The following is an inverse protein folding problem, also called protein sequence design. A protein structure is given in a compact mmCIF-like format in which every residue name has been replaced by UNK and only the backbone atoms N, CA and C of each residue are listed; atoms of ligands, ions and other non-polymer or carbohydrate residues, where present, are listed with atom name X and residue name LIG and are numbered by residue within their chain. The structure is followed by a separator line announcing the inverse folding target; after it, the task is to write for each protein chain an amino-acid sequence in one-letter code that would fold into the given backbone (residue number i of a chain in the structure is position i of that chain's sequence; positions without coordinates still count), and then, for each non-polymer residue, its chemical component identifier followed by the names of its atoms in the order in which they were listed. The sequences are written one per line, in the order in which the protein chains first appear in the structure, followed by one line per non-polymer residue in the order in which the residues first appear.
data_IF_558495106826
#
_entry.id   IF_558495106826
#
_cell.length_a   1.000
_cell.length_b   1.000
_cell.length_c   1.000
_cell.angle_alpha   90.00
_cell.angle_beta   90.00
_cell.angle_gamma   90.00
#
_symmetry.space_group_name_H-M   'P 1'
#
loop_
_entity.id
_entity.type
_entity.pdbx_description
1 polymer ?
#
# COMPACT_ATOMS: atom_id res chain seq x y z
N UNK A 1 14.76 1.26 15.08
CA UNK A 1 16.08 0.97 14.30
C UNK A 1 16.83 2.87 14.25
N UNK A 2 17.97 2.90 14.63
CA UNK A 2 18.46 3.82 14.76
C UNK A 2 18.91 4.20 13.26
N UNK A 3 18.43 5.00 13.00
CA UNK A 3 19.32 5.64 11.31
C UNK A 3 20.41 6.84 12.52
N UNK A 4 21.70 6.91 11.78
CA UNK A 4 22.93 7.40 12.14
C UNK A 4 22.52 8.76 11.16
N UNK A 5 21.82 9.71 11.85
CA UNK A 5 21.47 10.92 11.14
C UNK A 5 22.51 10.99 9.85
N UNK A 6 22.05 11.85 8.84
CA UNK A 6 23.31 12.59 7.98
C UNK A 6 23.45 13.70 8.40
N UNK A 7 23.28 14.07 9.53
CA UNK A 7 23.34 15.42 10.65
C UNK A 7 25.24 15.56 9.98
N UNK A 8 25.37 16.51 9.48
CA UNK A 8 26.59 17.43 9.13
C UNK A 8 26.84 17.32 7.58
N UNK A 9 26.11 16.76 6.77
CA UNK A 9 26.07 17.14 5.67
C UNK A 9 25.26 18.65 4.52
N UNK A 10 25.91 18.93 4.16
CA UNK A 10 25.39 20.23 4.03
C UNK A 10 24.00 20.70 2.94
N UNK A 11 23.93 19.50 2.56
CA UNK A 11 23.38 19.56 1.46
C UNK A 11 21.39 18.25 2.00
N UNK A 12 21.98 17.92 3.77
CA UNK A 12 20.96 16.94 3.69
C UNK A 12 20.20 17.51 5.01
N UNK A 13 19.23 17.19 4.49
CA UNK A 13 17.66 17.76 5.75
C UNK A 13 16.98 16.82 6.29
N UNK A 14 16.93 16.44 7.85
CA UNK A 14 16.82 15.40 8.04
C UNK A 14 14.92 16.13 8.97
N UNK A 15 14.25 14.94 8.51
CA UNK A 15 12.67 14.69 8.95
C UNK A 15 11.94 14.01 9.72
N UNK A 16 11.24 14.13 10.32
CA UNK A 16 10.80 12.83 11.64
C UNK A 16 9.19 12.80 11.42
N UNK A 17 8.47 11.78 10.77
CA UNK A 17 7.09 11.22 10.49
C UNK A 17 6.92 10.58 11.58
N UNK A 18 6.07 10.57 12.48
CA UNK A 18 5.58 9.32 13.40
C UNK A 18 4.06 9.02 13.60
N UNK A 19 3.30 8.31 13.13
CA UNK A 19 2.21 7.69 13.22
C UNK A 19 1.06 6.39 12.84
N UNK A 20 0.37 6.11 12.39
CA UNK A 20 0.04 4.39 11.98
C UNK A 20 0.09 4.86 10.06
N UNK A 21 0.44 3.67 9.74
CA UNK A 21 0.35 4.23 8.11
C UNK A 21 -1.33 4.80 7.95
N UNK A 22 -0.87 5.89 6.79
CA UNK A 22 0.05 6.04 5.68
C UNK A 22 1.38 7.00 6.07
N UNK A 23 1.52 7.45 7.55
CA UNK A 23 2.29 8.23 7.78
C UNK A 23 4.04 7.50 7.59
N UNK A 24 4.57 6.24 7.08
CA UNK A 24 5.70 6.20 6.79
C UNK A 24 5.79 5.84 5.06
N UNK A 25 4.94 6.34 4.29
CA UNK A 25 4.90 6.57 2.67
C UNK A 25 5.45 8.12 2.20
N UNK A 26 5.98 7.33 0.93
CA UNK A 26 6.77 8.41 0.19
C UNK A 26 5.89 9.29 -0.12
N UNK A 27 4.34 9.21 -0.29
CA UNK A 27 3.92 10.41 -1.29
C UNK A 27 3.13 11.00 0.21
N UNK A 28 3.12 10.85 1.66
CA UNK A 28 2.60 11.77 2.64
C UNK A 28 3.75 12.51 2.88
N UNK A 29 5.31 11.62 2.47
CA UNK A 29 6.40 12.63 2.95
C UNK A 29 6.41 13.86 1.93
N UNK A 30 6.37 13.61 0.63
CA UNK A 30 6.62 14.81 -0.07
C UNK A 30 5.20 15.62 -0.33
N UNK A 31 4.18 15.42 0.08
CA UNK A 31 3.03 16.25 0.13
C UNK A 31 3.69 17.63 1.29
N UNK A 32 4.06 16.57 2.61
CA UNK A 32 4.28 17.69 3.42
C UNK A 32 5.64 18.73 3.51
N UNK A 33 6.54 17.75 3.15
CA UNK A 33 7.79 18.72 2.44
C UNK A 33 7.90 19.46 1.22
N UNK A 34 7.75 18.64 0.26
CA UNK A 34 8.10 19.13 -1.41
C UNK A 34 6.68 18.56 -2.38
N UNK A 35 5.50 19.41 -1.98
CA UNK A 35 4.42 18.51 -3.14
C UNK A 35 5.08 19.23 -4.62
N UNK A 36 4.71 17.85 -5.12
CA UNK A 36 4.38 17.70 -6.39
C UNK A 36 3.37 18.56 -7.23
N UNK A 37 3.78 18.74 -8.28
CA UNK A 37 2.65 19.50 -9.51
C UNK A 37 3.30 19.32 -10.53
N UNK A 38 2.15 19.84 -11.75
CA UNK A 38 2.81 19.33 -13.31
C UNK A 38 4.17 20.07 -13.95
N UNK A 39 4.42 21.38 -13.06
CA UNK A 39 5.85 21.45 -13.88
C UNK A 39 7.08 20.74 -12.59
N UNK A 40 6.65 19.93 -11.80
CA UNK A 40 7.57 19.88 -10.48
C UNK A 40 7.51 18.42 -10.61
N UNK A 41 8.97 17.69 -10.08
CA UNK A 41 9.19 16.51 -10.07
C UNK A 41 9.56 15.82 -9.01
N UNK A 42 9.54 14.86 -8.02
CA UNK A 42 10.16 14.81 -6.92
C UNK A 42 10.27 13.31 -6.80
N UNK A 43 12.06 13.24 -6.51
CA UNK A 43 12.40 11.53 -6.54
C UNK A 43 12.63 10.82 -5.17
N UNK A 44 11.83 9.35 -4.88
CA UNK A 44 12.24 8.59 -3.59
C UNK A 44 12.86 7.77 -3.22
N UNK A 45 13.81 7.35 -3.17
CA UNK A 45 14.84 6.38 -2.64
C UNK A 45 14.42 5.86 -1.45
N UNK A 46 14.54 4.39 -1.44
CA UNK A 46 14.27 3.64 -0.43
C UNK A 46 15.66 3.48 0.01
N UNK A 47 15.72 3.23 1.69
CA UNK A 47 17.17 2.80 2.44
C UNK A 47 17.78 1.99 1.57
N UNK A 48 16.99 0.36 1.03
CA UNK A 48 18.46 -0.69 0.28
C UNK A 48 18.85 0.07 -0.86
N UNK A 49 18.22 0.98 -1.51
CA UNK A 49 18.60 1.04 -3.05
C UNK A 49 19.54 2.28 -2.83
N UNK A 50 19.02 2.92 -1.79
CA UNK A 50 20.52 4.13 -1.31
C UNK A 50 21.74 3.37 -0.88
N UNK A 51 21.36 2.25 0.23
CA UNK A 51 22.90 1.02 0.01
C UNK A 51 23.61 0.93 -1.16
N UNK A 52 22.56 0.24 -1.86
CA UNK A 52 22.82 0.09 -3.38
C UNK A 52 23.50 0.49 -4.08
N UNK A 53 23.04 1.88 -4.52
CA UNK A 53 24.05 2.83 -5.07
C UNK A 53 25.29 3.33 -4.33
N UNK A 54 25.27 3.25 -2.76
CA UNK A 54 26.45 3.60 -1.97
C UNK A 54 27.46 2.36 -2.43
N UNK A 55 27.37 1.11 -2.66
CA UNK A 55 27.83 0.05 -2.58
C UNK A 55 28.62 0.46 -4.09
N UNK A 56 27.57 0.87 -5.60
CA UNK A 56 27.83 0.77 -6.77
C UNK A 56 29.01 1.55 -6.90
N UNK A 57 29.22 2.81 -6.00
CA UNK A 57 30.27 3.94 -6.18
C UNK A 57 31.27 3.82 -5.36
N UNK A 58 31.29 2.85 -4.22
CA UNK A 58 32.39 2.53 -3.56
C UNK A 58 32.92 1.10 -4.45
N UNK A 59 32.06 -0.01 -4.96
CA UNK A 59 32.76 -0.81 -5.17
C UNK A 59 33.21 -1.08 -6.95
N UNK A 60 32.38 -0.49 -7.57
CA UNK A 60 32.20 -0.72 -8.81
C UNK A 60 30.91 -1.90 -9.40
N UNK A 61 30.79 -2.58 -8.31
CA UNK A 61 29.78 -4.01 -8.46
C UNK A 61 28.19 -3.70 -7.80
N UNK A 62 27.40 -4.00 -9.15
CA UNK A 62 25.98 -4.37 -8.79
C UNK A 62 25.63 -4.32 -7.43
N UNK A 63 25.02 -4.40 -6.58
CA UNK A 63 24.19 -5.11 -5.13
C UNK A 63 22.66 -5.74 -5.31
N UNK A 64 22.84 -6.73 -5.47
CA UNK A 64 21.51 -7.48 -6.21
C UNK A 64 20.87 -8.12 -4.84
N UNK A 65 21.49 -8.09 -4.20
CA UNK A 65 20.67 -8.39 -2.56
C UNK A 65 19.62 -8.09 -2.36
N UNK A 66 18.38 -8.52 -1.28
CA UNK A 66 17.94 -7.82 -0.60
C UNK A 66 17.11 -8.63 0.56
N UNK A 67 16.67 -7.76 1.47
CA UNK A 67 16.08 -7.91 2.56
C UNK A 67 14.95 -7.74 2.57
N UNK A 68 13.34 -8.85 2.95
CA UNK A 68 12.40 -8.51 2.40
C UNK A 68 11.57 -9.72 3.61
N UNK A 69 10.64 -9.01 4.15
CA UNK A 69 9.65 -9.86 5.34
C UNK A 69 8.60 -10.95 4.44
N UNK A 70 8.86 -11.78 4.72
CA UNK A 70 7.97 -12.71 4.77
C UNK A 70 6.69 -12.77 5.70
N UNK A 71 5.57 -12.06 5.30
CA UNK A 71 4.66 -11.93 6.75
C UNK A 71 2.94 -12.06 6.37
N UNK A 72 2.27 -12.10 6.92
CA UNK A 72 0.69 -12.13 6.74
C UNK A 72 0.31 -13.43 7.24
N UNK A 73 -1.19 -13.48 7.59
CA UNK A 73 -1.74 -14.68 8.44
C UNK A 73 -1.28 -16.19 7.99
N UNK A 74 -0.76 -16.32 6.53
CA UNK A 74 -1.11 -17.30 5.80
C UNK A 74 0.49 -18.28 6.12
N UNK A 75 1.50 -16.78 6.34
CA UNK A 75 2.81 -17.34 6.49
C UNK A 75 2.99 -17.84 7.77
N UNK A 76 3.98 -19.39 7.73
CA UNK A 76 3.95 -19.70 8.80
C UNK A 76 4.98 -19.48 9.85
N UNK A 77 5.87 -18.71 9.42
CA UNK A 77 7.13 -18.44 10.35
C UNK A 77 7.31 -16.87 9.80
N UNK A 78 6.45 -16.02 9.81
CA UNK A 78 7.17 -14.48 9.50
C UNK A 78 8.19 -13.83 10.32
N UNK A 79 9.36 -14.12 9.10
CA UNK A 79 10.26 -12.87 9.57
C UNK A 79 11.37 -12.37 8.48
N UNK A 80 12.26 -12.27 8.36
CA UNK A 80 13.01 -11.53 7.36
C UNK A 80 13.81 -12.81 7.04
N UNK A 81 14.21 -12.61 5.43
CA UNK A 81 14.52 -13.49 4.54
C UNK A 81 15.68 -12.26 3.79
N UNK A 82 16.72 -13.04 3.45
CA UNK A 82 17.53 -12.36 2.29
C UNK A 82 17.58 -13.23 1.40
N UNK A 83 17.23 -12.36 0.11
CA UNK A 83 17.65 -12.84 -1.11
C UNK A 83 18.21 -11.87 -1.90
N UNK A 84 17.49 -11.94 -3.68
CA UNK A 84 17.81 -11.18 -4.37
C UNK A 84 16.91 -10.76 -5.30
N UNK A 85 17.10 -9.60 -5.98
CA UNK A 85 16.41 -8.71 -6.76
C UNK A 85 15.64 -9.61 -7.80
N UNK A 86 14.24 -9.58 -8.07
CA UNK A 86 13.80 -10.23 -9.17
C UNK A 86 13.82 -11.87 -8.73
N UNK A 87 14.39 -12.38 -7.68
CA UNK A 87 13.56 -13.82 -7.01
C UNK A 87 12.19 -14.42 -6.98
N UNK A 88 12.31 -15.41 -7.78
CA UNK A 88 10.86 -16.33 -7.99
C UNK A 88 10.24 -16.05 -6.53
N UNK A 89 9.01 -15.63 -6.47
CA UNK A 89 8.22 -15.90 -5.09
C UNK A 89 7.58 -17.24 -4.71
N UNK A 90 7.42 -18.22 -6.14
CA UNK A 90 7.31 -19.56 -5.58
C UNK A 90 8.45 -20.11 -4.85
N UNK A 91 9.27 -20.39 -5.06
CA UNK A 91 10.60 -20.92 -4.26
C UNK A 91 10.70 -19.83 -3.44
N UNK A 92 10.98 -18.96 -2.89
CA UNK A 92 11.18 -18.28 -1.84
C UNK A 92 10.49 -18.52 -0.36
N UNK A 93 8.50 -18.70 -1.14
CA UNK A 93 7.73 -18.71 -0.38
C UNK A 93 7.41 -20.28 -0.14
N UNK A 94 8.28 -21.56 -0.48
CA UNK A 94 8.39 -22.76 -0.35
C UNK A 94 8.47 -23.11 1.01
N UNK A 95 7.31 -24.52 0.80
CA UNK A 95 7.33 -24.71 2.68
C UNK A 95 7.22 -23.75 3.64
N UNK A 96 6.99 -22.15 3.27
CA UNK A 96 6.68 -21.25 4.33
C UNK A 96 5.27 -20.68 4.36
N UNK A 97 4.57 -21.11 3.89
CA UNK A 97 3.10 -21.16 3.95
C UNK A 97 2.37 -21.96 4.58
N UNK A 98 1.40 -21.69 5.38
CA UNK A 98 0.79 -22.55 6.11
C UNK A 98 -0.36 -23.33 4.55
N UNK A 99 -0.72 -24.75 4.88
CA UNK A 99 -1.41 -25.30 3.94
C UNK A 99 -2.91 -25.77 5.11
N UNK A 100 -3.42 -26.43 3.98
CA UNK A 100 -5.36 -26.45 3.55
C UNK A 100 -5.88 -25.78 3.56
N UNK A 101 -5.63 -24.36 3.33
CA UNK A 101 -6.32 -23.66 2.20
C UNK A 101 -5.64 -23.03 1.15
N UNK A 102 -6.69 -22.21 0.52
CA UNK A 102 -6.21 -21.69 -0.99
C UNK A 102 -6.16 -20.24 -0.56
N UNK A 103 -4.27 -19.76 -1.41
CA UNK A 103 -3.67 -18.82 -0.99
C UNK A 103 -3.42 -17.86 -1.39
N UNK A 104 -3.29 -16.87 -1.44
CA UNK A 104 -2.80 -15.42 -2.03
C UNK A 104 -0.98 -15.16 -1.39
N UNK A 105 -0.33 -15.25 -2.28
CA UNK A 105 1.31 -14.63 -2.26
C UNK A 105 1.25 -13.15 -2.89
N UNK A 106 1.29 -11.89 -2.40
CA UNK A 106 1.48 -10.77 -3.06
C UNK A 106 3.21 -10.20 -2.82
N UNK A 107 3.65 -9.67 -3.85
CA UNK A 107 5.33 -9.21 -4.22
C UNK A 107 4.85 -7.71 -3.72
N UNK A 108 5.03 -7.39 -2.54
CA UNK A 108 4.64 -5.98 -2.00
C UNK A 108 4.04 -6.12 -0.78
N UNK A 109 3.27 -4.69 -0.06
CA UNK A 109 2.53 -4.77 0.45
C UNK A 109 1.09 -5.00 0.59
N UNK A 110 -0.18 -5.47 1.27
CA UNK A 110 -1.43 -5.47 1.23
C UNK A 110 -1.96 -4.22 0.33
N UNK A 111 -1.44 -3.16 0.71
CA UNK A 111 -1.63 -1.64 -0.20
C UNK A 111 -1.54 -1.45 -1.47
N UNK A 112 0.07 -1.60 -1.92
CA UNK A 112 0.82 -1.53 -3.03
C UNK A 112 1.41 -2.76 -3.89
N UNK A 113 0.80 -3.37 -2.97
CA UNK A 113 1.82 -4.93 -3.64
C UNK A 113 0.63 -5.38 -5.10
N UNK A 114 0.97 -6.76 -5.51
CA UNK A 114 0.79 -7.25 -6.99
C UNK A 114 0.42 -8.88 -6.71
N UNK A 115 -0.50 -9.22 -7.04
CA UNK A 115 -0.59 -10.76 -7.12
C UNK A 115 0.51 -11.50 -7.54
N UNK A 116 0.93 -12.24 -7.16
CA UNK A 116 2.43 -13.06 -7.65
C UNK A 116 1.24 -14.58 -8.86
N UNK A 117 1.44 -14.20 -9.95
CA UNK A 117 1.23 -15.02 -11.16
C UNK A 117 1.71 -14.95 -12.36
N UNK A 118 1.95 -15.90 -13.39
CA UNK A 118 2.93 -15.91 -14.07
C UNK A 118 3.90 -14.93 -14.37
N UNK A 119 3.87 -14.25 -15.53
CA UNK A 119 4.92 -13.22 -15.79
C UNK A 119 5.49 -12.37 -14.29
N UNK A 120 4.40 -12.26 -13.50
CA UNK A 120 4.32 -11.27 -11.95
C UNK A 120 5.08 -12.24 -10.26
N UNK A 121 5.07 -13.56 -11.16
CA UNK A 121 5.67 -14.45 -10.07
C UNK A 121 6.80 -14.15 -9.23
N UNK A 122 7.63 -12.86 -9.69
CA UNK A 122 8.93 -12.58 -9.18
C UNK A 122 8.81 -11.41 -8.12
N UNK A 123 9.73 -11.43 -7.07
CA UNK A 123 9.93 -9.92 -6.39
C UNK A 123 9.71 -8.76 -7.59
N UNK A 124 9.10 -7.94 -6.68
CA UNK A 124 8.81 -6.93 -7.46
C UNK A 124 10.30 -5.18 -6.89
N UNK A 125 10.68 -4.65 -8.41
CA UNK A 125 11.87 -4.21 -7.66
C UNK A 125 11.84 -3.15 -6.53
N UNK A 126 10.69 -3.03 -6.04
CA UNK A 126 10.83 -1.73 -5.24
C UNK A 126 10.14 -2.06 -4.21
N UNK A 127 9.89 -3.70 -3.93
CA UNK A 127 8.93 -4.72 -3.08
C UNK A 127 10.23 -4.86 -2.11
N UNK A 128 9.63 -4.51 -0.60
CA UNK A 128 10.11 -5.29 0.51
C UNK A 128 9.58 -6.34 1.30
N UNK A 129 8.53 -6.87 1.15
CA UNK A 129 7.97 -7.43 1.65
C UNK A 129 7.13 -8.44 0.71
N UNK A 130 6.73 -9.81 1.09
CA UNK A 130 5.75 -10.46 0.32
C UNK A 130 4.59 -10.83 1.64
N UNK A 131 3.38 -10.45 1.28
CA UNK A 131 2.14 -10.62 1.85
C UNK A 131 1.35 -12.02 1.84
N UNK A 132 1.05 -13.48 2.47
CA UNK A 132 0.67 -14.19 2.84
C UNK A 132 -0.75 -14.57 3.04
N UNK A 133 -1.81 -13.98 2.32
CA UNK A 133 -3.57 -14.24 2.71
C UNK A 133 -3.87 -15.30 2.46
N UNK A 134 -5.04 -15.77 3.15
CA UNK A 134 -5.76 -16.67 2.72
C UNK A 134 -6.84 -15.94 1.36
N UNK A 135 -7.02 -16.99 0.37
CA UNK A 135 -8.35 -16.37 -0.59
C UNK A 135 -9.41 -16.29 0.02
N UNK A 136 -10.16 -15.06 0.05
CA UNK A 136 -11.45 -14.72 0.66
C UNK A 136 -12.53 -15.04 -0.38
N UNK A 137 -12.64 -16.72 -0.63
CA UNK A 137 -13.90 -17.22 -1.80
C UNK A 137 -15.61 -17.16 -0.57
N UNK A 138 -15.34 -17.78 0.63
CA UNK A 138 -16.02 -17.51 1.26
C UNK A 138 -17.02 -16.31 1.40
N UNK A 139 -18.61 -16.38 1.17
CA UNK A 139 -19.13 -15.96 1.74
C UNK A 139 -20.17 -16.14 2.84
N UNK A 140 -20.11 -15.76 4.22
CA UNK A 140 -20.88 -15.78 5.10
C UNK A 140 -22.62 -15.01 5.11
N UNK A 141 -23.09 -16.25 5.27
CA UNK A 141 -24.93 -15.73 5.30
C UNK A 141 -25.05 -14.89 6.51
N UNK A 142 -26.18 -13.97 6.12
CA UNK A 142 -26.05 -12.97 6.97
C UNK A 142 -25.20 -12.14 8.31
N UNK A 143 -24.09 -12.19 7.24
CA UNK A 143 -22.54 -11.74 7.96
C UNK A 143 -22.78 -10.16 8.92
N UNK A 144 -24.30 -9.42 8.75
CA UNK A 144 -24.65 -8.00 9.10
C UNK A 144 -25.41 -8.07 10.14
N UNK A 145 -25.22 -9.25 10.36
CA UNK A 145 -26.15 -9.74 12.08
C UNK A 145 -25.27 -10.29 13.16
N UNK A 146 -24.06 -10.56 12.73
CA UNK A 146 -22.73 -10.95 13.57
C UNK A 146 -22.42 -9.93 13.86
N UNK A 147 -22.17 -9.88 15.28
CA UNK A 147 -21.50 -9.49 16.69
C UNK A 147 -19.73 -8.66 16.10
N UNK A 148 -19.51 -10.00 15.09
CA UNK A 148 -18.20 -9.67 14.36
C UNK A 148 -16.97 -9.14 15.29
N UNK A 149 -16.98 -10.33 16.02
CA UNK A 149 -15.43 -10.43 17.37
C UNK A 149 -14.08 -10.44 16.55
N UNK A 150 -13.88 -11.04 15.51
CA UNK A 150 -13.14 -11.73 14.50
C UNK A 150 -12.78 -10.18 13.01
N UNK A 151 -13.45 -9.51 13.26
CA UNK A 151 -13.94 -8.97 12.00
C UNK A 151 -13.06 -7.65 12.14
N UNK A 152 -12.48 -7.12 11.29
CA UNK A 152 -11.69 -5.61 11.17
C UNK A 152 -12.65 -4.32 10.90
N UNK A 153 -13.07 -3.29 11.13
CA UNK A 153 -13.87 -2.29 10.67
C UNK A 153 -12.94 -0.82 11.02
N UNK A 154 -13.04 0.07 10.45
CA UNK A 154 -12.38 1.21 10.49
C UNK A 154 -13.56 2.27 11.53
N UNK A 155 -14.53 1.44 11.12
CA UNK A 155 -15.87 2.21 12.47
C UNK A 155 -15.91 1.47 13.20
N UNK A 156 -16.82 1.96 14.32
CA UNK A 156 -17.23 1.24 15.25
C UNK A 156 -18.48 0.46 15.05
N UNK A 157 -18.48 -0.60 14.07
CA UNK A 157 -19.29 -1.59 13.50
C UNK A 157 -19.34 -2.69 14.19
N UNK A 158 -18.11 -3.42 14.78
CA UNK A 158 -17.92 -4.56 15.32
C UNK A 158 -17.92 -5.16 16.68
N UNK A 159 -17.93 -5.89 17.81
CA UNK A 159 -17.42 -6.00 18.97
C UNK A 159 -16.01 -5.78 19.53
N UNK A 160 -15.42 -6.38 18.25
CA UNK A 160 -13.94 -6.55 18.27
C UNK A 160 -12.89 -5.45 18.43
N UNK A 161 -13.64 -4.19 18.16
CA UNK A 161 -13.13 -2.81 18.54
C UNK A 161 -13.05 -2.63 19.85
N UNK A 162 -13.90 -3.68 20.99
CA UNK A 162 -13.48 -3.38 22.64
C UNK A 162 -11.93 -3.86 22.96
N UNK A 163 -11.42 -4.93 21.78
CA UNK A 163 -10.27 -5.42 22.38
C UNK A 163 -8.86 -4.72 21.69
N UNK A 164 -8.64 -3.81 22.40
CA UNK A 164 -7.04 -3.00 21.80
C UNK A 164 -5.81 -4.10 21.48
N UNK A 165 -5.61 -3.91 20.26
CA UNK A 165 -4.20 -4.58 19.96
C UNK A 165 -4.55 -6.06 19.53
N UNK A 166 -5.84 -6.24 19.24
CA UNK A 166 -5.87 -7.62 18.40
C UNK A 166 -5.72 -7.56 16.90
N UNK A 167 -4.90 -8.56 16.80
CA UNK A 167 -4.58 -9.37 15.34
C UNK A 167 -5.76 -9.72 14.55
N UNK A 168 -5.61 -8.96 13.40
CA UNK A 168 -6.72 -9.58 12.55
C UNK A 168 -6.11 -11.31 11.11
N UNK A 169 -6.72 -12.08 11.01
CA UNK A 169 -6.91 -12.83 9.99
C UNK A 169 -7.25 -11.97 8.70
N UNK A 170 -6.81 -11.07 8.21
CA UNK A 170 -7.45 -10.72 6.96
C UNK A 170 -7.18 -11.48 5.73
N UNK A 171 -8.33 -11.63 4.69
CA UNK A 171 -8.14 -12.34 3.56
C UNK A 171 -8.23 -11.14 2.25
N UNK A 172 -8.70 -12.18 1.23
CA UNK A 172 -9.02 -11.28 -0.08
C UNK A 172 -10.26 -11.02 -0.34
N UNK A 173 -11.11 -11.17 0.43
CA UNK A 173 -12.90 -10.85 0.59
C UNK A 173 -12.79 -9.40 0.70
N UNK A 174 -13.45 -8.87 -0.56
CA UNK A 174 -14.20 -7.14 -0.48
C UNK A 174 -15.15 -7.18 0.82
N UNK A 175 -15.39 -7.84 1.44
CA UNK A 175 -16.79 -8.10 2.57
C UNK A 175 -17.94 -7.62 1.79
N UNK A 176 -18.55 -7.18 0.53
CA UNK A 176 -19.27 -6.81 0.04
C UNK A 176 -19.47 -6.50 -1.63
N UNK A 177 -20.53 -6.24 -1.78
CA UNK A 177 -20.67 -6.31 -3.02
C UNK A 177 -20.66 -4.53 -4.02
N UNK A 178 -19.97 -4.34 -5.21
CA UNK A 178 -20.36 -2.70 -5.73
C UNK A 178 -21.06 -2.24 -5.71
N UNK A 179 -21.36 -0.79 -5.11
CA UNK A 179 -22.20 0.12 -4.84
C UNK A 179 -21.65 1.64 -5.68
N UNK A 180 -23.03 2.48 -5.96
CA UNK A 180 -22.56 4.01 -6.03
C UNK A 180 -21.68 4.29 -4.32
N UNK A 181 -20.94 5.35 -4.44
CA UNK A 181 -20.41 6.11 -3.46
C UNK A 181 -21.41 6.56 -3.03
N UNK A 182 -20.80 6.41 -1.70
CA UNK A 182 -21.35 7.33 -0.15
C UNK A 182 -20.93 8.11 0.75
N UNK A 183 -20.86 9.36 0.51
CA UNK A 183 -20.14 10.13 1.50
C UNK A 183 -20.43 10.29 3.20
N UNK A 184 -19.92 9.80 3.33
CA UNK A 184 -20.33 8.92 5.03
C UNK A 184 -18.90 9.61 6.02
N UNK A 185 -18.11 10.42 5.04
CA UNK A 185 -17.01 10.80 6.47
C UNK A 185 -15.71 10.35 6.60
N UNK A 186 -16.11 9.01 5.67
CA UNK A 186 -15.22 8.26 5.99
C UNK A 186 -13.38 7.51 5.18
N UNK A 187 -13.87 8.71 4.09
CA UNK A 187 -12.72 9.10 3.63
C UNK A 187 -11.18 9.89 3.75
N UNK A 188 -12.51 11.11 4.38
CA UNK A 188 -11.43 11.81 5.47
C UNK A 188 -10.83 11.40 6.57
N UNK A 189 -11.35 10.34 7.62
CA UNK A 189 -10.73 9.99 8.36
C UNK A 189 -9.31 9.11 8.30
N UNK A 190 -8.98 8.38 6.92
CA UNK A 190 -7.88 7.91 6.90
C UNK A 190 -7.23 8.98 5.85
N UNK A 191 -7.34 9.70 5.26
CA UNK A 191 -6.54 10.62 4.09
C UNK A 191 -5.86 11.23 5.42
N UNK A 192 -4.57 11.39 5.30
CA UNK A 192 -3.58 12.16 6.19
C UNK A 192 -3.35 13.35 5.39
N UNK A 193 -3.32 13.50 4.32
CA UNK A 193 -2.91 14.66 3.55
C UNK A 193 -4.13 15.74 3.76
N UNK A 194 -3.23 17.42 3.00
CA UNK A 194 -4.33 18.41 2.94
C UNK A 194 -5.09 18.46 1.63
N UNK A 195 -5.95 17.69 1.09
CA UNK A 195 -7.07 17.50 0.29
C UNK A 195 -8.27 17.21 0.57
N UNK A 196 -9.41 17.11 -0.08
CA UNK A 196 -10.33 16.88 -0.23
C UNK A 196 -10.93 15.35 -0.87
N UNK A 197 -10.70 14.33 -0.34
CA UNK A 197 -10.90 12.83 -0.59
C UNK A 197 -12.13 12.52 -0.78
N UNK A 198 -13.32 12.95 -0.57
CA UNK A 198 -14.34 12.71 -1.21
C UNK A 198 -14.87 13.12 -2.76
N UNK A 199 -14.47 14.82 -2.89
CA UNK A 199 -14.40 15.14 -4.03
C UNK A 199 -13.44 15.05 -5.16
N UNK A 200 -12.19 14.46 -4.65
CA UNK A 200 -11.56 14.27 -5.31
C UNK A 200 -12.02 12.88 -6.14
N UNK A 201 -12.20 11.74 -5.01
CA UNK A 201 -12.25 10.25 -5.99
C UNK A 201 -13.16 10.70 -6.84
N UNK A 202 -14.32 11.39 -6.11
CA UNK A 202 -15.73 11.15 -7.15
C UNK A 202 -15.42 11.90 -8.67
N UNK A 203 -14.50 13.23 -8.28
CA UNK A 203 -13.86 12.95 -10.00
C UNK A 203 -13.34 12.68 -11.19
N UNK A 204 -12.25 11.57 -10.02
CA UNK A 204 -11.73 10.29 -10.81
C UNK A 204 -13.03 9.01 -10.88
N UNK A 205 -13.83 9.07 -10.25
CA UNK A 205 -14.55 7.73 -10.77
C UNK A 205 -15.84 8.32 -11.81
N UNK A 206 -15.74 9.52 -12.17
CA UNK A 206 -16.63 9.99 -13.34
C UNK A 206 -15.76 10.13 -14.35
N UNK A 207 -13.99 10.40 -14.16
CA UNK A 207 -13.13 10.76 -15.11
C UNK A 207 -13.03 12.20 -15.35
N UNK A 208 -13.27 12.92 -14.47
CA UNK A 208 -13.20 14.35 -14.50
C UNK A 208 -11.64 14.82 -13.93
N UNK A 209 -11.07 14.62 -15.65
CA UNK A 209 -9.49 14.84 -15.21
C UNK A 209 -9.35 16.90 -14.62
N UNK A 210 -9.74 17.43 -15.72
CA UNK A 210 -9.78 19.07 -15.00
C UNK A 210 -9.94 19.30 -13.00
N UNK A 211 -10.78 19.14 -12.67
CA UNK A 211 -11.34 18.98 -11.57
C UNK A 211 -10.35 18.19 -10.49
N UNK A 212 -10.37 16.83 -10.87
CA UNK A 212 -9.18 15.73 -10.49
C UNK A 212 -7.89 16.54 -10.01
N UNK A 213 -7.29 17.38 -11.22
CA UNK A 213 -6.07 18.22 -10.87
C UNK A 213 -6.17 18.85 -10.27
N UNK A 214 -7.07 20.14 -10.14
CA UNK A 214 -7.67 20.91 -9.48
C UNK A 214 -7.86 20.54 -7.28
N UNK A 215 -8.02 19.19 -7.48
CA UNK A 215 -8.04 18.85 -6.28
C UNK A 215 -6.98 17.61 -5.69
N UNK A 216 -5.69 18.22 -6.57
CA UNK A 216 -4.56 17.60 -6.14
C UNK A 216 -4.17 16.12 -6.57
N UNK A 217 -4.70 15.68 -7.71
CA UNK A 217 -4.62 13.85 -8.22
C UNK A 217 -3.02 13.55 -8.54
N UNK A 218 -2.45 14.99 -8.73
CA UNK A 218 -0.64 14.79 -9.32
C UNK A 218 -0.74 14.38 -8.43
N UNK A 219 -0.28 14.61 -7.14
CA UNK A 219 0.48 14.56 -5.83
C UNK A 219 0.29 13.16 -5.26
N UNK A 220 -0.69 12.12 -5.94
CA UNK A 220 -1.08 11.01 -5.53
C UNK A 220 -0.36 9.91 -6.17
N UNK A 221 0.07 8.60 -5.52
CA UNK A 221 0.10 7.51 -6.45
C UNK A 221 -0.89 6.43 -5.88
N UNK A 222 -1.14 5.54 -6.23
CA UNK A 222 -2.11 4.04 -5.53
C UNK A 222 -1.75 3.67 -4.42
N UNK A 223 -0.89 3.76 -4.36
CA UNK A 223 -0.72 3.23 -2.47
C UNK A 223 -1.48 4.44 -1.62
N UNK A 224 -1.21 6.05 -2.27
CA UNK A 224 -2.02 6.80 -1.36
C UNK A 224 -3.77 6.58 -1.28
N UNK A 225 -3.95 6.24 -1.94
CA UNK A 225 -5.83 5.99 -2.06
C UNK A 225 -5.86 4.49 -1.31
N UNK A 226 -4.87 3.45 -1.13
CA UNK A 226 -5.19 1.73 -0.86
C UNK A 226 -6.48 2.05 0.68
N UNK A 227 -6.11 3.02 1.35
CA UNK A 227 -7.03 3.43 2.47
C UNK A 227 -8.39 3.65 2.44
N UNK A 228 -7.96 4.29 1.33
CA UNK A 228 -9.43 5.21 0.41
C UNK A 228 -10.32 3.63 -0.05
N UNK A 229 -10.07 3.12 -0.63
CA UNK A 229 -10.19 1.41 -0.86
C UNK A 229 -10.59 0.77 0.30
N UNK A 230 -10.00 0.52 0.96
CA UNK A 230 -10.33 -0.56 2.46
C UNK A 230 -11.49 -0.09 2.70
N UNK A 231 -12.16 1.49 2.92
CA UNK A 231 -13.14 2.02 4.08
C UNK A 231 -13.73 2.14 2.97
N UNK A 232 -14.34 1.88 1.76
CA UNK A 232 -14.74 2.26 0.48
C UNK A 232 -16.18 1.59 0.78
N UNK A 233 -17.37 1.81 1.06
CA UNK A 233 -18.30 1.25 1.39
C UNK A 233 -19.30 0.77 0.10
N UNK A 234 -18.77 1.46 -1.45
CA UNK A 234 -19.09 1.36 -2.61
C UNK A 234 -18.76 0.18 -3.38
N UNK A 235 -17.17 -0.11 -2.76
CA UNK A 235 -16.37 -1.37 -3.13
C UNK A 235 -15.33 -0.85 -4.49
N UNK A 236 -15.09 0.53 -3.87
CA UNK A 236 -14.32 0.77 -5.60
C UNK A 236 -12.94 0.82 -4.73
N UNK A 237 -12.54 0.60 -5.98
CA UNK A 237 -10.76 0.10 -6.10
C UNK A 237 -9.79 1.73 -6.68
N UNK A 238 -9.30 2.44 -6.18
CA UNK A 238 -9.61 4.02 -6.31
C UNK A 238 -7.97 3.56 -6.95
N UNK A 239 -7.01 2.66 -6.22
CA UNK A 239 -5.70 2.84 -6.96
C UNK A 239 -5.73 2.92 -9.05
N UNK A 240 -6.18 1.85 -9.59
CA UNK A 240 -6.47 1.56 -10.92
C UNK A 240 -7.29 2.82 -11.66
N UNK A 241 -8.32 3.73 -10.88
CA UNK A 241 -9.15 4.66 -11.49
C UNK A 241 -8.14 5.93 -11.46
N UNK A 242 -7.44 5.78 -9.87
CA UNK A 242 -5.92 7.24 -10.35
C UNK A 242 -5.24 7.10 -11.62
N UNK A 243 -4.87 5.75 -11.57
CA UNK A 243 -3.45 5.41 -12.82
C UNK A 243 -4.17 5.65 -14.23
N UNK A 244 -5.57 5.54 -14.50
CA UNK A 244 -6.07 5.66 -15.48
C UNK A 244 -6.51 7.32 -15.98
N UNK A 245 -6.97 8.09 -14.94
CA UNK A 245 -6.95 9.45 -14.89
C UNK A 245 -5.38 10.26 -15.45
N UNK A 246 -4.22 9.48 -14.57
CA UNK A 246 -3.16 10.07 -14.58
C UNK A 246 -2.52 9.87 -16.00
N UNK A 247 -2.69 8.72 -16.50
CA UNK A 247 -2.68 8.20 -18.08
C UNK A 247 -3.14 9.08 -18.85
N UNK A 248 -4.33 9.48 -19.03
CA UNK A 248 -5.11 10.37 -18.97
C UNK A 248 -4.72 12.03 -19.60
N UNK A 249 -4.37 12.19 -18.17
CA UNK A 249 -3.58 13.50 -18.05
C UNK A 249 -2.71 13.64 -18.70
N UNK A 250 -1.97 12.75 -19.12
CA UNK A 250 -0.24 12.84 -19.48
C UNK A 250 -0.32 12.68 -20.96
N UNK A 251 -1.67 12.22 -21.62
CA UNK A 251 -1.50 11.87 -23.13
C UNK A 251 -2.67 13.18 -23.55
N UNK A 252 -3.32 13.60 -22.99
CA UNK A 252 -3.96 14.63 -23.23
C UNK A 252 -3.93 16.27 -22.90
N UNK A 253 -2.78 16.03 -22.04
CA UNK A 253 -2.23 17.58 -21.37
C UNK A 253 -3.39 17.84 -20.59
#
# INVERSE_FOLDING_TARGET
MLFRSCSGLANVRTETFAGPHPAGLAGTHIHFLDPVHAEKSVWSLNYQDTIAVGKLFATGRLWTERVVSIAGPMAAKPRLVRTRLGASLDELTAGELKTGKKLRVISGSVFGGRTSRGACAFLGRYHLQVSCLEEGTEREMLHYLRAGANKHSVMNLFISKLSSGKLFDFTTSTNGSPRAMVPIGNYEEVMPLDILPTQLLRALIVGDTEMAQKLGCLELDEEDLALCTYVCAGKYEYGPILRDNLTRIEKEG
#
